data_IF_512007866368
#
_entry.id   IF_512007866368
#
_cell.length_a   1.000
_cell.length_b   1.000
_cell.length_c   1.000
_cell.angle_alpha   90.00
_cell.angle_beta   90.00
_cell.angle_gamma   90.00
#
_symmetry.space_group_name_H-M   'P 1'
#
loop_
_entity.id
_entity.type
_entity.pdbx_description
1 polymer ?
#
# COMPACT_ATOMS: atom_id res chain seq x y z
N UNK A 1 -5.96 -1.17 1.56
CA UNK A 1 -5.64 0.41 2.16
C UNK A 1 -5.15 1.55 1.55
N UNK A 2 -3.69 1.11 1.48
CA UNK A 2 -2.95 2.14 0.53
C UNK A 2 -3.16 2.37 -0.38
N UNK A 3 -4.02 1.93 -1.25
CA UNK A 3 -4.76 1.77 -2.63
C UNK A 3 -5.89 3.23 -2.63
N UNK A 4 -6.06 3.41 -1.47
CA UNK A 4 -7.59 4.37 -1.07
C UNK A 4 -6.64 5.57 -0.83
N UNK A 5 -5.77 5.58 -0.02
CA UNK A 5 -4.61 6.75 0.45
C UNK A 5 -4.01 7.44 -0.75
N UNK A 6 -3.55 6.60 -1.49
CA UNK A 6 -2.89 7.15 -2.69
C UNK A 6 -4.03 7.62 -4.18
N UNK A 7 -5.05 6.92 -3.86
CA UNK A 7 -6.22 7.25 -4.96
C UNK A 7 -6.60 9.08 -4.35
N UNK A 8 -6.62 8.76 -2.81
CA UNK A 8 -6.82 10.60 -2.46
C UNK A 8 -5.78 11.87 -2.41
N UNK A 9 -4.70 10.82 -2.36
CA UNK A 9 -3.77 12.23 -2.82
C UNK A 9 -3.03 11.98 -4.28
N UNK A 10 -3.77 11.98 -5.30
CA UNK A 10 -3.60 12.04 -6.82
C UNK A 10 -4.40 13.10 -7.31
N UNK A 11 -3.86 13.82 -8.38
CA UNK A 11 -4.58 15.42 -8.55
C UNK A 11 -4.76 15.10 -10.06
N UNK A 12 -4.96 16.02 -10.67
CA UNK A 12 -4.81 16.45 -12.02
C UNK A 12 -3.54 16.74 -12.56
N UNK A 13 -2.51 16.90 -12.04
CA UNK A 13 -1.63 17.92 -12.85
C UNK A 13 -0.76 16.56 -13.28
N UNK A 14 0.06 16.76 -14.41
CA UNK A 14 0.91 15.66 -15.05
C UNK A 14 2.02 16.16 -14.72
N UNK A 15 2.41 14.90 -12.92
CA UNK A 15 3.87 15.42 -12.82
C UNK A 15 4.33 14.06 -12.61
N UNK A 16 5.89 13.70 -11.95
CA UNK A 16 6.31 12.48 -11.82
C UNK A 16 5.62 11.76 -10.40
N UNK A 17 5.28 13.06 -9.52
CA UNK A 17 4.52 12.81 -8.15
C UNK A 17 3.26 11.73 -8.55
N UNK A 18 2.33 11.99 -9.05
CA UNK A 18 0.92 11.62 -9.86
C UNK A 18 1.01 10.69 -10.75
N UNK A 19 2.22 10.34 -11.33
CA UNK A 19 2.57 9.78 -12.58
C UNK A 19 2.87 8.03 -10.96
N UNK A 20 3.92 8.22 -10.19
CA UNK A 20 4.36 7.32 -9.67
C UNK A 20 3.04 7.07 -8.12
N UNK A 21 1.74 8.02 -7.78
CA UNK A 21 1.22 7.94 -6.89
C UNK A 21 -0.13 6.46 -7.51
N UNK A 22 -0.21 7.10 -9.13
CA UNK A 22 -1.26 6.52 -9.85
C UNK A 22 -0.54 4.63 -10.02
N UNK A 23 0.85 4.44 -10.53
CA UNK A 23 1.91 3.25 -10.40
C UNK A 23 1.48 2.62 -9.04
N UNK A 24 1.42 3.11 -8.06
CA UNK A 24 1.79 2.74 -6.76
C UNK A 24 0.21 1.86 -6.39
N UNK A 25 -0.85 2.68 -6.67
CA UNK A 25 -2.58 2.60 -6.57
C UNK A 25 -2.52 1.64 -7.13
N UNK A 26 -2.54 0.98 -8.25
CA UNK A 26 -2.40 0.11 -9.24
C UNK A 26 -1.92 -1.15 -8.71
N UNK A 27 -0.45 -1.28 -8.26
CA UNK A 27 0.02 -2.23 -7.82
C UNK A 27 -0.50 -2.42 -6.17
N UNK A 28 -1.18 -1.51 -5.63
CA UNK A 28 -1.83 -1.74 -4.14
C UNK A 28 -3.06 -2.67 -4.31
N UNK A 29 -3.85 -2.47 -5.70
CA UNK A 29 -5.10 -2.95 -6.21
C UNK A 29 -5.13 -4.25 -6.68
N UNK A 30 -3.67 -4.71 -6.96
CA UNK A 30 -2.92 -6.38 -7.41
C UNK A 30 -3.03 -7.22 -6.08
N UNK A 31 -2.25 -6.21 -5.02
CA UNK A 31 -1.97 -7.16 -3.78
C UNK A 31 -3.26 -6.95 -3.12
N UNK A 32 -4.19 -6.47 -3.08
CA UNK A 32 -5.53 -6.27 -2.77
C UNK A 32 -6.48 -7.72 -3.26
N UNK A 33 -6.32 -8.08 -4.90
CA UNK A 33 -6.85 -8.77 -5.49
C UNK A 33 -5.83 -10.43 -4.65
N UNK A 34 -4.84 -10.25 -4.71
CA UNK A 34 -3.81 -11.63 -4.13
C UNK A 34 -4.11 -11.84 -2.56
N UNK A 35 -4.42 -10.82 -2.43
CA UNK A 35 -5.28 -11.63 -0.65
C UNK A 35 -6.27 -11.95 -0.83
N UNK A 36 -7.35 -11.16 -1.51
CA UNK A 36 -8.77 -11.67 -1.60
C UNK A 36 -8.73 -12.99 -2.07
N UNK A 37 -8.11 -13.68 -3.38
CA UNK A 37 -8.02 -14.57 -3.74
C UNK A 37 -7.45 -15.91 -2.48
N UNK A 38 -6.69 -15.53 -2.01
CA UNK A 38 -5.80 -16.73 -1.10
C UNK A 38 -7.35 -16.82 0.15
N UNK A 39 -7.34 -15.22 1.12
CA UNK A 39 -8.64 -15.51 1.75
C UNK A 39 -10.15 -16.56 1.40
N UNK A 40 -10.05 -16.19 0.78
CA UNK A 40 -11.46 -16.97 -0.30
C UNK A 40 -11.10 -18.37 -0.44
N UNK A 41 -10.06 -19.19 -1.12
CA UNK A 41 -9.43 -20.01 -0.99
C UNK A 41 -9.42 -20.56 0.78
N UNK A 42 -8.91 -20.12 1.71
CA UNK A 42 -9.52 -20.22 2.83
C UNK A 42 -10.32 -20.83 3.62
N UNK A 43 -11.54 -20.01 2.67
CA UNK A 43 -12.73 -19.89 3.43
C UNK A 43 -13.65 -19.09 4.48
N UNK A 44 -12.93 -17.71 4.23
CA UNK A 44 -13.37 -16.67 4.87
C UNK A 44 -14.40 -15.91 3.91
N UNK A 45 -15.04 -14.79 4.86
CA UNK A 45 -15.61 -14.40 4.59
C UNK A 45 -15.89 -12.33 4.62
N UNK A 46 -15.82 -11.79 3.54
CA UNK A 46 -16.01 -10.36 4.09
C UNK A 46 -16.57 -9.60 4.96
N UNK A 47 -16.08 -9.14 5.79
CA UNK A 47 -16.21 -8.34 7.04
C UNK A 47 -17.21 -7.49 6.71
N UNK A 48 -18.20 -7.10 7.59
CA UNK A 48 -19.37 -6.41 7.55
C UNK A 48 -18.41 -4.47 7.87
N UNK A 49 -17.46 -4.87 8.32
CA UNK A 49 -16.54 -3.33 9.08
C UNK A 49 -15.73 -3.09 7.87
N UNK A 50 -15.59 -3.44 6.64
CA UNK A 50 -14.80 -3.24 5.40
C UNK A 50 -14.59 -1.56 5.26
N UNK A 51 -15.90 -1.10 5.78
CA UNK A 51 -15.76 0.58 5.28
C UNK A 51 -14.57 1.30 6.57
N UNK A 52 -14.60 0.70 7.26
CA UNK A 52 -13.68 1.38 8.72
C UNK A 52 -12.41 1.28 7.53
N UNK A 53 -11.81 0.67 7.26
CA UNK A 53 -10.47 0.71 6.13
C UNK A 53 -10.56 1.59 5.42
N UNK A 54 -11.75 2.27 4.71
CA UNK A 54 -11.85 3.21 3.42
C UNK A 54 -11.94 4.31 4.08
N UNK A 55 -12.36 4.49 5.28
CA UNK A 55 -12.39 6.07 5.97
C UNK A 55 -10.96 5.70 6.74
N UNK A 56 -9.88 5.30 6.86
CA UNK A 56 -9.06 4.98 7.57
C UNK A 56 -7.95 5.70 5.94
N UNK A 57 -7.98 5.21 5.16
CA UNK A 57 -7.50 5.49 3.75
C UNK A 57 -7.87 6.51 2.98
N UNK A 58 -8.65 7.24 3.12
CA UNK A 58 -9.52 8.61 3.22
C UNK A 58 -8.72 9.76 4.59
N UNK A 59 -8.51 9.73 5.56
CA UNK A 59 -8.29 10.49 6.18
C UNK A 59 -6.61 10.36 6.47
N UNK A 60 -6.16 9.32 5.94
CA UNK A 60 -4.63 9.44 5.99
C UNK A 60 -4.39 10.36 4.11
N UNK A 61 -4.83 10.23 3.30
CA UNK A 61 -4.75 10.17 2.24
C UNK A 61 -4.78 11.66 1.98
N UNK A 62 -6.37 12.19 2.53
CA UNK A 62 -7.14 13.73 2.39
C UNK A 62 -5.88 14.76 3.15
N UNK A 63 -5.67 14.03 4.33
CA UNK A 63 -5.14 15.14 5.11
C UNK A 63 -3.51 14.93 4.61
N UNK A 64 -3.03 13.91 4.46
CA UNK A 64 -1.52 14.53 3.97
C UNK A 64 -1.16 14.80 2.18
N UNK A 65 -2.32 14.77 1.80
CA UNK A 65 -2.50 15.54 0.69
C UNK A 65 -2.79 17.22 1.06
N UNK A 66 -3.42 17.81 1.70
CA UNK A 66 -3.64 19.08 2.03
C UNK A 66 -3.12 19.34 2.86
N UNK A 67 -1.56 18.77 3.60
CA UNK A 67 0.01 19.52 4.05
C UNK A 67 0.71 19.78 2.93
N UNK A 68 0.88 18.26 2.03
CA UNK A 68 1.46 18.63 0.74
C UNK A 68 2.41 17.55 0.54
N UNK A 69 3.19 17.54 -0.39
CA UNK A 69 3.89 16.97 -1.05
C UNK A 69 5.20 15.91 -0.16
N UNK A 70 5.65 16.92 0.82
CA UNK A 70 6.71 16.00 2.08
C UNK A 70 5.75 15.20 2.83
N UNK A 71 4.23 15.54 2.98
CA UNK A 71 3.62 15.01 3.84
C UNK A 71 2.78 13.51 2.95
N UNK A 72 2.73 13.76 1.76
CA UNK A 72 1.96 13.04 1.34
C UNK A 72 3.53 11.63 1.00
N UNK A 73 4.36 12.04 1.04
CA UNK A 73 5.57 11.03 0.66
C UNK A 73 6.28 10.58 2.22
N UNK A 74 6.35 10.81 3.09
CA UNK A 74 6.05 10.39 4.67
C UNK A 74 4.87 9.49 4.91
N UNK A 75 4.16 9.96 4.52
CA UNK A 75 2.78 8.84 4.88
C UNK A 75 2.86 7.74 4.08
N UNK A 76 3.47 7.96 2.94
CA UNK A 76 3.88 6.72 2.05
C UNK A 76 4.70 5.57 2.91
N UNK A 77 6.08 6.42 2.58
CA UNK A 77 7.06 5.35 3.25
C UNK A 77 6.21 4.91 4.95
N UNK A 78 5.52 5.63 5.65
CA UNK A 78 5.32 5.01 6.61
C UNK A 78 4.41 3.73 6.99
N UNK A 79 3.64 4.51 6.03
CA UNK A 79 2.51 2.39 5.47
C UNK A 79 3.04 1.53 4.77
N UNK A 80 3.67 1.73 3.60
CA UNK A 80 4.66 1.01 2.98
C UNK A 80 5.55 0.20 4.28
N UNK A 81 6.21 1.12 4.86
CA UNK A 81 7.15 0.25 6.23
C UNK A 81 6.18 -0.66 6.63
N UNK A 82 4.73 -0.32 7.55
CA UNK A 82 3.79 -0.84 8.18
C UNK A 82 3.71 -2.43 7.42
N UNK A 83 3.37 -1.75 5.60
CA UNK A 83 2.88 -3.49 5.46
C UNK A 83 4.02 -4.84 5.51
N UNK A 84 5.72 -4.06 4.97
CA UNK A 84 6.51 -4.53 5.00
C UNK A 84 6.62 -5.42 6.42
N UNK A 85 6.04 -5.00 7.39
CA UNK A 85 6.47 -5.33 8.97
C UNK A 85 5.67 -6.46 8.90
N UNK A 86 4.45 -6.35 8.45
CA UNK A 86 2.95 -6.66 8.43
C UNK A 86 3.47 -8.55 7.45
N UNK A 87 3.67 -7.98 6.74
CA UNK A 87 4.59 -9.13 5.67
C UNK A 87 5.37 -10.09 6.28
N UNK A 88 6.82 -9.54 6.27
CA UNK A 88 7.65 -9.92 7.84
C UNK A 88 7.24 -11.12 8.42
N UNK A 89 5.74 -10.61 9.68
CA UNK A 89 5.45 -11.38 10.73
C UNK A 89 5.17 -12.73 9.98
N UNK A 90 3.75 -12.22 8.86
CA UNK A 90 3.29 -13.77 8.48
C UNK A 90 3.95 -14.12 7.77
N UNK A 91 5.28 -14.13 7.29
CA UNK A 91 5.88 -14.71 6.51
C UNK A 91 7.08 -16.06 7.16
N UNK A 92 7.32 -14.84 8.88
CA UNK A 92 8.14 -16.19 10.15
C UNK A 92 6.68 -16.82 10.87
N UNK A 93 5.59 -16.35 11.24
CA UNK A 93 4.29 -16.72 11.82
C UNK A 93 3.82 -18.16 11.66
N UNK A 94 3.56 -18.31 10.19
CA UNK A 94 2.64 -19.26 9.79
C UNK A 94 3.74 -19.93 8.51
N UNK A 95 3.28 -20.96 8.65
CA UNK A 95 3.64 -22.03 7.74
C UNK A 95 3.02 -22.54 6.41
N UNK A 96 3.13 -21.38 5.59
CA UNK A 96 2.23 -20.98 4.24
C UNK A 96 2.74 -22.18 3.43
N UNK A 97 2.28 -22.58 1.88
CA UNK A 97 2.09 -23.59 0.91
C UNK A 97 2.52 -22.69 0.27
N UNK A 98 3.10 -23.26 -0.89
CA UNK A 98 4.59 -22.46 -1.35
C UNK A 98 4.24 -21.20 -2.40
N UNK A 99 2.89 -21.58 -3.01
CA UNK A 99 2.03 -20.66 -3.87
C UNK A 99 1.69 -19.41 -2.69
N UNK A 100 1.12 -19.81 -1.33
CA UNK A 100 0.75 -18.82 -1.17
C UNK A 100 1.85 -17.85 -0.18
N UNK A 101 3.20 -18.45 0.50
CA UNK A 101 4.41 -17.95 0.55
C UNK A 101 4.81 -17.24 -0.53
N UNK A 102 4.65 -17.79 -2.28
CA UNK A 102 5.50 -16.36 -2.98
C UNK A 102 4.63 -15.21 -2.98
N UNK A 103 3.12 -15.19 -3.06
CA UNK A 103 2.02 -14.20 -3.23
C UNK A 103 3.17 -13.24 -2.07
N UNK A 104 2.71 -13.71 -0.75
CA UNK A 104 3.36 -12.63 0.09
C UNK A 104 4.91 -12.40 -0.25
N UNK A 105 5.82 -13.19 -0.64
CA UNK A 105 6.78 -12.70 -0.61
C UNK A 105 7.11 -11.44 -1.66
N UNK A 106 6.17 -11.57 -2.85
CA UNK A 106 6.03 -10.56 -4.27
C UNK A 106 5.04 -9.16 -3.64
N UNK A 107 4.83 -9.38 -2.44
CA UNK A 107 3.86 -8.57 -2.27
C UNK A 107 4.71 -7.47 -1.40
N UNK A 108 5.46 -8.26 -0.62
CA UNK A 108 6.84 -7.56 0.66
C UNK A 108 7.43 -7.04 -0.44
N UNK A 109 8.04 -7.54 -1.48
CA UNK A 109 8.99 -6.94 -2.25
C UNK A 109 8.56 -5.21 -2.98
N UNK A 110 7.30 -5.83 -3.77
CA UNK A 110 6.70 -4.29 -4.24
C UNK A 110 6.86 -3.40 -3.11
N UNK A 111 6.17 -3.59 -1.87
CA UNK A 111 6.51 -2.46 -0.73
C UNK A 111 7.83 -1.96 -0.53
N UNK A 112 8.71 -2.87 -0.53
CA UNK A 112 9.96 -2.12 -0.47
C UNK A 112 10.78 -1.46 -1.16
N UNK A 113 10.18 -1.96 -2.63
CA UNK A 113 10.53 -1.16 -4.00
C UNK A 113 9.45 0.60 -4.01
N UNK A 114 8.26 0.22 -3.16
CA UNK A 114 7.62 1.26 -3.02
C UNK A 114 8.40 2.41 -1.85
N UNK A 115 8.93 2.51 -0.96
CA UNK A 115 9.75 2.63 0.07
C UNK A 115 10.66 3.59 -0.70
N UNK A 116 12.05 2.52 -1.35
CA UNK A 116 12.70 3.49 -1.72
C UNK A 116 12.48 4.24 -2.75
N UNK A 117 11.25 4.06 -3.57
CA UNK A 117 10.72 5.31 -4.71
C UNK A 117 10.27 6.32 -4.14
N UNK A 118 9.92 6.16 -2.89
CA UNK A 118 9.04 7.39 -2.15
C UNK A 118 10.36 8.13 -0.93
N UNK A 119 11.50 7.34 -0.47
CA UNK A 119 12.42 8.03 0.47
C UNK A 119 13.60 8.93 -1.58
N UNK A 120 13.18 8.42 -2.38
CA UNK A 120 14.06 8.93 -3.66
C UNK A 120 13.43 10.76 -3.92
N UNK A 121 12.19 10.45 -4.23
CA UNK A 121 11.22 11.83 -4.07
C UNK A 121 11.37 12.31 -3.10
N UNK A 122 11.62 11.99 -2.00
CA UNK A 122 11.73 13.11 -0.93
C UNK A 122 12.86 13.40 -0.70
N UNK A 123 14.08 12.74 -0.88
CA UNK A 123 15.34 13.49 -0.88
C UNK A 123 15.39 14.57 -2.36
N UNK A 124 14.46 14.52 -3.86
CA UNK A 124 14.78 15.54 -4.62
C UNK A 124 14.00 16.68 -4.06
N UNK A 125 13.04 16.75 -3.51
CA UNK A 125 12.38 17.75 -2.76
C UNK A 125 12.85 18.66 -1.54
N UNK A 126 14.33 17.83 -1.52
CA UNK A 126 15.17 18.70 -0.13
C UNK A 126 15.51 19.69 -1.14
#
# INVERSE_FOLDING_TARGET
MASTIYKFQITGKKDELNRQLIAAMCNEMVHYQDFQVKLFEYGWKPSKLRWLYWLVGFAFGFFSRSIGTKAILRTGIWVESKAVSHYDELLHSVNWDEDTRKVIEKDQADEQGHITRWKNLYQSIQ
#
